data_IF_726665434423
#
_entry.id   IF_726665434423
#
_cell.length_a   1.000
_cell.length_b   1.000
_cell.length_c   1.000
_cell.angle_alpha   90.00
_cell.angle_beta   90.00
_cell.angle_gamma   90.00
#
_symmetry.space_group_name_H-M   'P 1'
#
loop_
_entity.id
_entity.type
_entity.pdbx_description
1 polymer ?
#
# COMPACT_ATOMS: atom_id res chain seq x y z
N UNK A 1 -27.81 -20.00 -42.12
CA UNK A 1 -28.96 -19.58 -41.84
C UNK A 1 -29.78 -20.54 -40.93
N UNK A 2 -30.33 -19.75 -40.06
CA UNK A 2 -31.17 -20.59 -38.91
C UNK A 2 -30.09 -20.80 -37.35
N UNK A 3 -29.38 -20.93 -36.17
CA UNK A 3 -30.64 -19.42 -36.24
C UNK A 3 -31.80 -20.58 -34.45
N UNK A 4 -30.68 -21.03 -33.79
CA UNK A 4 -31.65 -21.17 -32.28
C UNK A 4 -30.84 -20.79 -30.78
N UNK A 5 -31.83 -19.00 -30.49
CA UNK A 5 -31.59 -18.89 -29.03
C UNK A 5 -32.42 -20.01 -28.07
N UNK A 6 -31.68 -20.57 -27.11
CA UNK A 6 -32.12 -21.33 -25.95
C UNK A 6 -32.28 -20.37 -24.46
N UNK A 7 -32.70 -19.61 -23.88
CA UNK A 7 -32.56 -19.39 -22.81
C UNK A 7 -32.87 -20.15 -21.85
N UNK A 8 -31.83 -20.66 -20.90
CA UNK A 8 -32.26 -21.77 -19.97
C UNK A 8 -32.45 -21.02 -18.90
N UNK A 9 -33.84 -20.89 -17.80
CA UNK A 9 -34.18 -20.47 -16.92
C UNK A 9 -33.32 -20.68 -15.32
N UNK A 10 -33.37 -19.63 -14.59
CA UNK A 10 -32.83 -19.78 -13.25
C UNK A 10 -34.10 -20.44 -12.45
N UNK A 11 -33.27 -21.88 -11.80
CA UNK A 11 -34.16 -22.67 -11.39
C UNK A 11 -34.30 -22.19 -9.70
N UNK A 12 -35.10 -21.34 -9.11
CA UNK A 12 -35.58 -21.30 -7.81
C UNK A 12 -35.09 -22.93 -6.84
N UNK A 13 -34.22 -22.63 -6.21
CA UNK A 13 -34.42 -23.87 -5.13
C UNK A 13 -35.16 -23.44 -3.67
N UNK A 14 -36.21 -23.92 -3.38
CA UNK A 14 -36.88 -23.82 -2.13
C UNK A 14 -35.81 -23.90 -0.91
N UNK A 15 -35.77 -23.18 0.01
CA UNK A 15 -37.20 -23.83 1.33
C UNK A 15 -36.52 -24.13 2.36
N UNK A 16 -35.56 -22.80 3.05
CA UNK A 16 -35.29 -23.05 4.69
C UNK A 16 -36.41 -22.23 5.59
N UNK A 17 -36.99 -22.99 5.68
CA UNK A 17 -38.10 -22.28 6.67
C UNK A 17 -37.20 -22.02 8.24
N UNK A 18 -36.93 -20.46 8.74
CA UNK A 18 -36.79 -20.42 9.99
C UNK A 18 -38.46 -19.92 10.27
N UNK A 19 -38.56 -20.80 11.75
CA UNK A 19 -39.61 -20.31 12.41
C UNK A 19 -39.70 -19.13 13.33
N UNK A 20 -40.92 -18.35 13.76
CA UNK A 20 -40.63 -17.41 14.46
C UNK A 20 -40.83 -17.45 15.77
N UNK A 21 -39.87 -16.04 15.90
CA UNK A 21 -39.55 -16.49 17.44
C UNK A 21 -40.07 -15.02 17.52
N UNK A 22 -41.48 -14.29 18.03
CA UNK A 22 -41.67 -12.92 18.13
C UNK A 22 -41.08 -12.74 19.09
N UNK A 23 -40.27 -11.65 19.26
CA UNK A 23 -39.91 -10.48 20.18
C UNK A 23 -39.83 -9.05 19.77
N UNK A 24 -40.79 -8.51 19.55
CA UNK A 24 -40.93 -6.96 19.72
C UNK A 24 -39.77 -5.82 19.49
N UNK A 25 -39.93 -4.88 18.60
CA UNK A 25 -39.77 -3.74 18.74
C UNK A 25 -38.38 -3.40 18.03
N UNK A 26 -38.49 -3.02 16.71
CA UNK A 26 -37.75 -2.49 15.92
C UNK A 26 -37.86 -0.90 16.08
N UNK A 27 -37.24 -0.29 17.15
CA UNK A 27 -37.44 1.39 17.50
C UNK A 27 -35.82 2.10 17.10
N UNK A 28 -35.57 2.90 16.12
CA UNK A 28 -35.48 4.16 15.71
C UNK A 28 -33.52 3.94 15.08
N UNK A 29 -33.49 4.30 13.84
CA UNK A 29 -32.13 4.71 13.44
C UNK A 29 -31.76 5.87 14.27
N UNK A 30 -31.00 5.30 14.98
CA UNK A 30 -29.97 6.65 15.82
C UNK A 30 -28.94 5.81 16.46
N UNK A 31 -27.68 6.50 15.98
CA UNK A 31 -26.28 6.49 16.97
C UNK A 31 -25.63 5.15 16.61
N UNK A 32 -25.24 5.11 15.31
CA UNK A 32 -24.47 4.63 15.02
C UNK A 32 -23.24 4.70 14.55
N UNK A 33 -22.97 6.34 15.02
CA UNK A 33 -21.82 6.83 15.48
C UNK A 33 -21.59 6.79 17.06
N UNK A 34 -22.44 6.54 17.53
CA UNK A 34 -22.12 6.27 19.38
C UNK A 34 -20.71 5.07 19.34
N UNK A 35 -21.19 4.05 18.61
CA UNK A 35 -20.15 2.67 18.36
C UNK A 35 -18.27 2.66 17.46
N UNK A 36 -18.44 4.08 16.92
CA UNK A 36 -17.31 4.48 16.70
C UNK A 36 -16.61 5.08 17.94
N UNK A 37 -17.04 5.72 18.68
CA UNK A 37 -17.00 6.51 19.37
C UNK A 37 -16.34 5.02 20.93
N UNK A 38 -16.97 4.29 21.01
CA UNK A 38 -17.10 2.88 21.69
C UNK A 38 -15.85 2.56 21.66
N UNK A 39 -14.92 2.05 20.67
CA UNK A 39 -13.89 1.61 20.67
C UNK A 39 -12.49 1.64 21.99
N UNK A 40 -12.78 0.42 22.22
CA UNK A 40 -11.55 -0.05 23.57
C UNK A 40 -10.16 0.26 23.09
N UNK A 41 -9.76 0.29 22.18
CA UNK A 41 -8.68 1.01 21.84
C UNK A 41 -7.93 2.07 22.50
N UNK A 42 -8.51 2.81 23.07
CA UNK A 42 -8.59 3.88 23.90
C UNK A 42 -7.83 3.93 24.63
N UNK A 43 -6.75 3.55 24.67
CA UNK A 43 -6.20 3.45 26.48
C UNK A 43 -5.71 4.54 26.96
N UNK A 44 -6.41 5.49 27.60
CA UNK A 44 -5.62 6.82 28.65
C UNK A 44 -4.85 5.94 29.43
N UNK A 45 -3.61 6.49 29.28
CA UNK A 45 -2.25 6.24 30.30
C UNK A 45 -2.77 7.49 31.35
N UNK A 46 -3.01 7.12 32.45
CA UNK A 46 -2.73 7.65 33.52
C UNK A 46 -1.77 8.83 33.66
N UNK A 47 -1.67 9.90 33.71
CA UNK A 47 -0.90 10.63 34.95
C UNK A 47 -1.42 12.09 34.75
N UNK A 48 -1.32 12.52 35.64
CA UNK A 48 -1.48 13.99 36.72
C UNK A 48 -2.30 15.22 35.42
N UNK A 49 -3.13 15.82 36.33
CA UNK A 49 -3.62 16.81 36.44
C UNK A 49 -3.03 17.90 34.89
N UNK A 50 -3.99 18.59 34.29
CA UNK A 50 -3.93 19.43 33.67
C UNK A 50 -4.78 19.44 32.62
N UNK A 51 -5.57 20.28 32.31
CA UNK A 51 -6.60 20.51 30.76
C UNK A 51 -6.88 19.79 29.69
N UNK A 52 -7.65 18.61 29.84
CA UNK A 52 -8.08 18.91 28.65
C UNK A 52 -7.61 19.14 26.89
N UNK A 53 -6.64 18.74 26.79
CA UNK A 53 -6.20 18.15 25.61
C UNK A 53 -6.11 16.94 24.91
N UNK A 54 -7.62 16.74 24.51
CA UNK A 54 -7.69 15.28 23.74
C UNK A 54 -6.78 15.21 22.33
N UNK A 55 -5.61 14.58 22.48
CA UNK A 55 -4.76 13.86 21.59
C UNK A 55 -5.48 13.21 20.61
N UNK A 56 -5.51 13.58 19.81
CA UNK A 56 -6.49 12.83 18.44
C UNK A 56 -6.24 11.63 17.84
N UNK A 57 -6.43 10.56 18.65
CA UNK A 57 -5.75 9.16 18.30
C UNK A 57 -6.44 8.34 16.97
N UNK A 58 -6.04 9.20 16.12
CA UNK A 58 -6.31 8.58 14.52
C UNK A 58 -5.64 7.01 14.32
N UNK A 59 -6.94 6.05 13.42
CA UNK A 59 -5.64 4.89 12.83
C UNK A 59 -4.24 4.76 12.51
N UNK A 60 -3.74 6.22 12.20
CA UNK A 60 -2.23 6.56 12.23
C UNK A 60 -1.45 7.10 12.95
N UNK A 61 -2.23 7.03 14.42
CA UNK A 61 -1.24 7.39 15.64
C UNK A 61 -0.44 6.46 15.65
N UNK A 62 -0.91 5.07 16.08
CA UNK A 62 0.02 3.93 16.16
C UNK A 62 0.38 3.21 15.27
N UNK A 63 0.78 3.58 13.88
CA UNK A 63 1.57 3.38 12.61
C UNK A 63 2.88 3.49 12.56
N UNK A 64 3.69 2.78 12.67
CA UNK A 64 5.31 2.51 12.63
C UNK A 64 5.87 3.77 11.56
N UNK A 65 6.18 5.52 12.49
CA UNK A 65 6.57 6.16 11.67
C UNK A 65 7.54 5.84 10.76
N UNK A 66 7.01 6.01 9.58
CA UNK A 66 8.04 5.62 8.44
C UNK A 66 9.20 6.50 8.46
N UNK A 67 10.42 6.35 8.52
CA UNK A 67 11.89 7.42 8.12
C UNK A 67 11.11 7.81 7.27
N UNK A 68 11.19 9.29 7.46
CA UNK A 68 11.54 9.85 6.47
C UNK A 68 12.27 9.40 5.15
N UNK A 69 12.06 9.24 3.95
CA UNK A 69 12.72 8.75 3.32
C UNK A 69 13.46 10.18 2.56
N UNK A 70 14.68 10.34 2.68
CA UNK A 70 15.26 11.66 1.73
C UNK A 70 14.47 11.68 0.64
N UNK A 71 14.36 12.88 -0.25
CA UNK A 71 13.70 12.82 -1.78
C UNK A 71 15.07 12.44 -2.49
N UNK A 72 14.95 11.70 -3.55
CA UNK A 72 15.89 11.83 -4.71
C UNK A 72 16.46 13.12 -5.07
N UNK A 73 17.82 13.80 -4.75
CA UNK A 73 18.42 14.33 -5.64
C UNK A 73 18.45 14.31 -7.39
N UNK A 74 18.80 15.08 -7.82
CA UNK A 74 18.92 14.71 -9.29
C UNK A 74 20.71 14.68 -10.08
N UNK A 75 21.45 14.72 -9.09
CA UNK A 75 22.82 14.04 -8.98
C UNK A 75 22.83 12.66 -8.35
N UNK A 76 21.56 12.28 -7.21
CA UNK A 76 21.59 11.22 -7.18
C UNK A 76 21.00 10.21 -7.93
N UNK A 77 20.04 10.57 -8.83
CA UNK A 77 19.51 9.99 -9.77
C UNK A 77 20.17 9.47 -11.30
N UNK A 78 21.41 10.54 -11.44
CA UNK A 78 21.94 10.28 -12.08
C UNK A 78 23.32 9.16 -12.17
N UNK A 79 23.76 9.44 -10.68
CA UNK A 79 24.37 8.30 -10.14
C UNK A 79 23.77 6.95 -9.87
N UNK A 80 22.26 6.75 -9.86
CA UNK A 80 21.40 5.22 -10.12
C UNK A 80 21.85 5.02 -10.85
N UNK A 81 21.72 6.17 -12.32
CA UNK A 81 21.46 5.49 -13.72
C UNK A 81 22.94 4.65 -14.08
N UNK A 82 23.84 5.10 -13.50
CA UNK A 82 25.20 5.01 -13.46
C UNK A 82 25.40 3.47 -13.08
N UNK A 83 25.26 3.74 -11.44
CA UNK A 83 25.02 2.01 -10.78
C UNK A 83 24.16 1.05 -11.68
N UNK A 84 23.22 1.40 -12.61
CA UNK A 84 22.55 0.34 -13.10
C UNK A 84 23.22 0.24 -14.29
N UNK A 85 23.90 0.74 -15.05
CA UNK A 85 24.97 0.41 -16.25
C UNK A 85 26.22 -0.32 -15.52
N UNK A 86 26.47 -0.45 -14.14
CA UNK A 86 27.89 -1.18 -13.31
C UNK A 86 27.35 -2.39 -13.27
N UNK A 87 26.12 -1.91 -12.09
CA UNK A 87 25.99 -3.58 -11.31
C UNK A 87 24.64 -4.34 -12.09
N UNK A 88 23.47 -3.71 -13.08
CA UNK A 88 22.67 -4.06 -13.59
C UNK A 88 21.24 -4.24 -12.49
N UNK A 89 20.66 -5.02 -12.40
CA UNK A 89 19.60 -5.06 -11.49
C UNK A 89 19.44 -5.90 -10.29
N UNK A 90 20.97 -5.72 -10.06
CA UNK A 90 21.60 -6.08 -8.28
C UNK A 90 21.43 -5.19 -7.58
N UNK A 91 20.26 -4.57 -6.64
CA UNK A 91 19.98 -3.77 -5.60
C UNK A 91 20.57 -3.83 -4.07
N UNK A 92 21.38 -4.83 -4.16
CA UNK A 92 21.94 -5.25 -2.67
C UNK A 92 23.62 -4.43 -3.05
N UNK A 93 23.88 -4.85 -4.38
CA UNK A 93 25.23 -4.53 -4.99
C UNK A 93 25.30 -3.05 -4.80
N UNK A 94 24.01 -2.42 -5.31
CA UNK A 94 23.74 -0.99 -5.31
C UNK A 94 23.83 -0.27 -4.56
N UNK A 95 23.49 -0.86 -3.27
CA UNK A 95 23.27 -0.47 -1.74
C UNK A 95 25.12 -0.13 -1.20
N UNK A 96 25.45 -0.77 -1.47
CA UNK A 96 27.63 -0.57 -1.18
C UNK A 96 27.54 0.51 -1.65
N UNK A 97 27.38 1.57 -3.02
CA UNK A 97 27.27 2.14 -3.51
C UNK A 97 26.95 3.89 -3.11
N UNK A 98 25.75 3.80 -2.70
CA UNK A 98 24.69 4.43 -1.98
C UNK A 98 24.49 4.36 -0.20
N UNK A 99 25.67 5.17 0.43
CA UNK A 99 25.75 4.83 2.09
C UNK A 99 24.46 5.36 2.35
N UNK A 100 23.72 6.00 1.86
CA UNK A 100 22.38 7.24 2.68
C UNK A 100 21.13 6.20 2.09
N UNK A 101 21.23 5.29 1.04
CA UNK A 101 20.12 4.26 0.35
C UNK A 101 19.94 2.73 0.70
N UNK A 102 19.46 2.72 1.10
CA UNK A 102 18.95 0.98 1.97
C UNK A 102 18.31 0.70 0.37
N UNK A 103 18.46 -0.67 0.26
CA UNK A 103 18.41 -1.54 -1.43
C UNK A 103 16.66 -1.64 -1.27
N UNK A 104 16.08 -1.38 -0.24
CA UNK A 104 14.44 -1.10 -0.38
C UNK A 104 14.12 0.70 -1.49
N UNK A 105 14.75 1.40 -0.70
CA UNK A 105 14.47 2.58 -1.47
C UNK A 105 15.01 3.28 -3.06
N UNK A 106 16.19 2.06 -3.43
CA UNK A 106 16.91 1.92 -4.26
C UNK A 106 15.75 0.99 -5.29
N UNK A 107 15.35 -0.22 -4.78
CA UNK A 107 14.14 -0.83 -5.64
C UNK A 107 13.05 0.27 -5.85
N UNK A 108 12.53 0.83 -5.03
CA UNK A 108 11.43 1.72 -4.97
C UNK A 108 11.66 2.68 -6.09
N UNK A 109 12.98 3.27 -6.19
CA UNK A 109 13.09 4.32 -7.35
C UNK A 109 13.85 3.31 -8.65
N UNK A 110 13.87 3.08 -8.63
CA UNK A 110 13.90 1.81 -9.86
C UNK A 110 12.46 1.50 -10.18
N UNK A 111 11.28 1.12 -9.32
CA UNK A 111 10.10 0.97 -9.71
C UNK A 111 9.37 2.07 -10.25
N UNK A 112 9.23 3.51 -9.89
CA UNK A 112 9.29 4.59 -10.25
C UNK A 112 9.70 5.50 -11.30
N UNK A 113 11.26 5.12 -11.67
CA UNK A 113 12.09 5.58 -13.13
C UNK A 113 11.06 4.63 -13.93
N UNK A 114 11.00 3.09 -14.31
CA UNK A 114 10.21 2.59 -14.52
C UNK A 114 9.12 2.72 -15.33
N UNK A 115 8.39 3.68 -14.76
CA UNK A 115 6.97 4.16 -15.15
C UNK A 115 6.64 5.34 -15.71
N UNK A 116 8.10 5.76 -15.01
CA UNK A 116 8.44 7.74 -15.47
C UNK A 116 9.27 7.99 -16.72
N UNK A 117 10.58 7.46 -16.84
CA UNK A 117 11.34 7.48 -17.73
C UNK A 117 12.07 5.41 -18.33
N UNK A 118 10.86 4.54 -18.65
CA UNK A 118 11.56 3.77 -19.10
C UNK A 118 12.71 4.00 -19.87
N UNK A 119 12.76 4.45 -21.51
CA UNK A 119 13.78 4.36 -21.86
C UNK A 119 15.36 4.99 -21.33
N UNK A 120 15.09 5.80 -20.17
CA UNK A 120 16.41 5.65 -19.59
C UNK A 120 17.12 4.10 -18.45
N UNK A 121 16.07 3.51 -18.41
CA UNK A 121 16.47 2.30 -17.86
C UNK A 121 16.82 1.31 -19.08
N UNK A 122 15.96 1.09 -20.11
CA UNK A 122 16.85 0.49 -20.95
C UNK A 122 17.81 0.74 -21.83
N UNK A 123 18.06 2.12 -21.73
CA UNK A 123 19.60 2.53 -22.02
C UNK A 123 20.44 1.97 -20.88
N UNK A 124 20.11 2.21 -19.74
CA UNK A 124 21.69 1.80 -19.03
C UNK A 124 21.49 0.23 -18.67
N UNK A 125 20.32 -0.54 -18.96
CA UNK A 125 20.55 -2.18 -19.00
C UNK A 125 21.13 -2.36 -20.08
N UNK A 126 20.68 -1.86 -21.00
CA UNK A 126 21.39 -2.34 -22.90
C UNK A 126 22.99 -1.93 -22.60
N UNK A 127 23.54 -0.68 -22.22
CA UNK A 127 24.66 -0.78 -21.50
C UNK A 127 25.58 -1.23 -21.04
N UNK A 128 24.91 -2.28 -19.78
CA UNK A 128 25.50 -3.35 -19.51
C UNK A 128 25.86 -4.43 -19.83
N UNK A 129 24.82 -4.92 -20.54
CA UNK A 129 24.80 -6.57 -21.10
C UNK A 129 26.05 -5.78 -21.99
N UNK A 130 26.03 -4.69 -22.84
CA UNK A 130 27.38 -5.01 -23.72
C UNK A 130 28.69 -4.91 -22.76
N UNK A 131 28.88 -4.46 -21.38
CA UNK A 131 29.89 -4.31 -21.17
C UNK A 131 30.49 -5.74 -20.72
N UNK A 132 29.71 -6.52 -20.21
CA UNK A 132 29.99 -7.70 -20.11
C UNK A 132 30.28 -8.69 -21.35
N UNK A 133 30.03 -8.67 -22.28
CA UNK A 133 30.35 -9.26 -23.32
C UNK A 133 31.72 -9.15 -24.09
N UNK A 134 32.74 -8.29 -23.49
CA UNK A 134 33.85 -7.63 -23.88
C UNK A 134 35.09 -8.41 -22.81
#
# INVERSE_FOLDING_TARGET
MTGASHKKERGRTTGMEYGDNSNASHETAGDSIKYFCDNRNFKYREKGRGEDELDLITCGTYMKKKNTIKKWTEEETEQFYDALVTCGCDFSLMEMVFKDRNRKNIKDKYVKESRTNPKRIEEALGRHTNKNSR
#
